data_IF_124661148575
#
_entry.id   IF_124661148575
#
_cell.length_a   1.000
_cell.length_b   1.000
_cell.length_c   1.000
_cell.angle_alpha   90.00
_cell.angle_beta   90.00
_cell.angle_gamma   90.00
#
_symmetry.space_group_name_H-M   'P 1'
#
loop_
_entity.id
_entity.type
_entity.pdbx_description
1 polymer ?
#
# COMPACT_ATOMS: atom_id res chain seq x y z
N UNK A 1 47.30 -10.04 31.06
CA UNK A 1 46.88 -11.51 30.76
C UNK A 1 45.55 -11.13 30.00
N UNK A 2 45.48 -11.43 28.80
CA UNK A 2 44.33 -11.16 27.87
C UNK A 2 43.78 -12.61 27.62
N UNK A 3 42.74 -12.63 28.97
CA UNK A 3 41.52 -13.79 28.43
C UNK A 3 41.01 -13.84 27.00
N UNK A 4 41.46 -14.87 26.28
CA UNK A 4 40.62 -14.78 24.95
C UNK A 4 39.59 -15.64 25.26
N UNK A 5 38.62 -14.35 24.95
CA UNK A 5 37.21 -14.08 24.78
C UNK A 5 36.77 -15.59 24.35
N UNK A 6 36.90 -16.49 24.55
CA UNK A 6 36.40 -17.49 23.54
C UNK A 6 34.85 -17.74 23.27
N UNK A 7 34.41 -17.02 22.18
CA UNK A 7 33.02 -16.87 21.98
C UNK A 7 32.10 -18.25 22.30
N UNK A 8 31.13 -17.69 23.17
CA UNK A 8 29.99 -19.09 23.27
C UNK A 8 29.37 -19.77 22.78
N UNK A 9 30.23 -21.01 22.16
CA UNK A 9 29.80 -21.61 21.28
C UNK A 9 28.41 -22.23 21.33
N UNK A 10 27.76 -21.59 22.27
CA UNK A 10 25.90 -21.82 21.83
C UNK A 10 25.31 -20.50 20.84
N UNK A 11 26.22 -19.41 20.81
CA UNK A 11 25.53 -18.45 19.85
C UNK A 11 25.96 -19.06 18.49
N UNK A 12 27.25 -19.24 18.15
CA UNK A 12 27.98 -19.66 16.84
C UNK A 12 26.60 -20.77 16.82
N UNK A 13 26.34 -22.34 17.06
CA UNK A 13 25.87 -23.05 16.66
C UNK A 13 24.54 -22.22 16.37
N UNK A 14 23.64 -21.74 16.91
CA UNK A 14 22.55 -20.68 16.52
C UNK A 14 22.77 -19.84 15.15
N UNK A 15 23.61 -18.65 15.04
CA UNK A 15 23.73 -18.38 14.01
C UNK A 15 24.21 -19.81 12.67
N UNK A 16 25.06 -20.81 12.98
CA UNK A 16 25.40 -21.83 11.74
C UNK A 16 23.88 -21.95 11.41
N UNK A 17 22.93 -22.39 11.89
CA UNK A 17 21.43 -22.93 12.25
C UNK A 17 20.75 -22.28 11.42
N UNK A 18 20.64 -20.08 11.43
CA UNK A 18 20.30 -19.62 11.09
C UNK A 18 20.84 -19.84 9.64
N UNK A 19 21.77 -19.58 9.55
CA UNK A 19 22.68 -19.64 8.06
C UNK A 19 22.39 -20.80 7.25
N UNK A 20 22.33 -22.20 8.11
CA UNK A 20 21.46 -23.18 6.89
C UNK A 20 20.38 -22.66 6.18
N UNK A 21 19.37 -21.71 6.57
CA UNK A 21 18.41 -21.21 5.86
C UNK A 21 18.88 -20.81 4.24
N UNK A 22 20.08 -20.31 4.18
CA UNK A 22 20.52 -19.73 3.03
C UNK A 22 20.39 -21.15 1.77
N UNK A 23 20.91 -20.59 0.32
CA UNK A 23 21.03 -21.99 -0.66
C UNK A 23 22.19 -22.43 -0.37
N UNK A 24 22.80 -23.61 -0.86
CA UNK A 24 23.64 -24.28 -0.36
C UNK A 24 25.08 -23.27 -1.41
N UNK A 25 24.36 -23.11 -2.70
CA UNK A 25 26.13 -22.54 -3.07
C UNK A 25 26.61 -20.92 -2.46
N UNK A 26 25.21 -20.05 -1.81
CA UNK A 26 26.20 -19.19 -1.23
C UNK A 26 26.66 -19.51 -0.35
N UNK A 27 26.35 -20.55 1.00
CA UNK A 27 26.51 -20.84 1.76
C UNK A 27 27.98 -21.24 2.18
N UNK A 28 28.46 -22.10 0.92
CA UNK A 28 29.40 -22.75 0.74
C UNK A 28 30.82 -21.57 0.13
N UNK A 29 30.42 -20.31 -0.37
CA UNK A 29 31.38 -19.35 -0.97
C UNK A 29 31.35 -18.33 0.26
N UNK A 30 30.08 -17.74 0.71
CA UNK A 30 30.16 -16.67 2.04
C UNK A 30 29.99 -17.59 3.69
N UNK A 31 29.45 -18.18 3.97
CA UNK A 31 29.27 -19.09 5.45
C UNK A 31 29.84 -18.58 6.23
N UNK A 32 30.97 -18.46 5.86
CA UNK A 32 32.29 -18.20 7.10
C UNK A 32 32.54 -17.02 7.22
N UNK A 33 32.44 -15.98 6.46
CA UNK A 33 32.50 -14.89 6.70
C UNK A 33 31.59 -13.87 6.97
N UNK A 34 30.18 -14.72 6.92
CA UNK A 34 28.76 -14.02 7.42
C UNK A 34 28.62 -14.34 8.83
N UNK A 35 29.49 -16.07 8.79
CA UNK A 35 29.53 -15.86 10.91
C UNK A 35 30.56 -15.43 11.68
N UNK A 36 31.27 -15.13 10.66
CA UNK A 36 32.39 -14.00 11.26
C UNK A 36 31.74 -12.64 11.83
N UNK A 37 31.54 -11.93 10.65
CA UNK A 37 30.77 -10.68 10.65
C UNK A 37 29.65 -10.61 11.92
N UNK A 38 29.04 -12.01 12.16
CA UNK A 38 27.94 -12.03 12.92
C UNK A 38 28.46 -12.02 13.99
N UNK A 39 29.47 -12.80 14.20
CA UNK A 39 30.03 -13.13 16.07
C UNK A 39 30.80 -11.18 15.94
N UNK A 40 31.45 -11.01 15.22
CA UNK A 40 32.49 -9.59 15.09
C UNK A 40 31.33 -8.59 15.60
N UNK A 41 30.01 -8.14 15.62
CA UNK A 41 29.03 -7.48 15.88
C UNK A 41 28.29 -7.54 17.24
N UNK A 42 28.50 -9.09 17.76
CA UNK A 42 27.74 -9.48 19.18
C UNK A 42 28.63 -8.59 20.41
N UNK A 43 27.75 -8.59 21.48
CA UNK A 43 27.95 -7.67 22.37
C UNK A 43 28.58 -8.98 23.22
N UNK A 44 29.85 -8.24 24.25
CA UNK A 44 29.78 -9.19 25.42
C UNK A 44 28.60 -9.75 26.28
N UNK A 45 28.86 -11.02 26.23
CA UNK A 45 27.79 -12.25 26.93
C UNK A 45 26.34 -12.28 26.34
N UNK A 46 26.46 -12.25 25.11
CA UNK A 46 25.45 -12.28 24.25
C UNK A 46 25.09 -14.08 23.47
N UNK A 47 24.51 -14.05 24.52
CA UNK A 47 24.37 -15.84 24.26
C UNK A 47 22.79 -16.66 23.43
N UNK A 48 22.09 -15.64 22.66
CA UNK A 48 21.52 -16.02 21.32
C UNK A 48 21.66 -14.69 20.66
N UNK A 49 21.37 -14.88 19.39
CA UNK A 49 20.94 -14.08 18.60
C UNK A 49 19.74 -13.03 18.77
N UNK A 50 20.12 -11.54 18.46
CA UNK A 50 18.68 -10.82 18.40
C UNK A 50 17.72 -10.96 17.97
N UNK A 51 16.24 -11.14 18.07
CA UNK A 51 15.28 -10.92 17.24
C UNK A 51 15.29 -10.69 16.17
N UNK A 52 15.87 -9.36 16.00
CA UNK A 52 15.92 -8.52 14.69
C UNK A 52 16.81 -9.16 13.73
N UNK A 53 17.88 -9.42 14.50
CA UNK A 53 19.60 -10.25 13.63
C UNK A 53 19.00 -11.97 13.08
N UNK A 54 18.24 -12.51 13.91
CA UNK A 54 17.41 -13.38 13.34
C UNK A 54 16.58 -13.60 12.21
N UNK A 55 15.52 -12.35 12.38
CA UNK A 55 14.30 -11.98 11.70
C UNK A 55 14.82 -11.57 9.93
N UNK A 56 15.97 -10.84 10.14
CA UNK A 56 16.86 -10.44 8.69
C UNK A 56 17.66 -11.67 8.03
N UNK A 57 18.27 -12.50 9.08
CA UNK A 57 18.55 -13.45 8.16
C UNK A 57 17.55 -14.29 8.06
N UNK A 58 16.59 -14.19 7.86
CA UNK A 58 15.54 -15.53 8.07
C UNK A 58 14.75 -14.61 6.93
N UNK A 59 14.76 -13.59 6.54
CA UNK A 59 14.12 -12.73 5.22
C UNK A 59 15.14 -12.99 4.51
N UNK A 60 16.27 -12.59 4.71
CA UNK A 60 17.48 -12.80 3.08
C UNK A 60 17.19 -14.13 2.42
N UNK A 61 17.47 -14.87 3.83
CA UNK A 61 17.74 -16.84 3.22
C UNK A 61 16.20 -17.16 2.49
N UNK A 62 15.18 -16.85 2.83
CA UNK A 62 14.00 -16.55 1.67
C UNK A 62 13.54 -15.85 0.22
N UNK A 63 14.52 -14.77 0.65
CA UNK A 63 14.53 -14.00 -0.79
C UNK A 63 15.61 -14.80 -1.17
N UNK A 64 16.53 -14.94 -1.33
CA UNK A 64 17.70 -15.37 -1.73
C UNK A 64 17.19 -16.90 -2.44
N UNK A 65 16.43 -17.74 -1.92
CA UNK A 65 15.67 -19.16 -2.41
C UNK A 65 14.90 -18.37 -3.14
N UNK A 66 14.38 -17.59 -2.97
CA UNK A 66 12.89 -17.01 -4.46
C UNK A 66 13.66 -16.72 -5.51
N UNK A 67 15.16 -16.21 -5.72
CA UNK A 67 15.55 -15.89 -6.91
C UNK A 67 16.55 -14.09 -7.01
N UNK A 68 16.69 -13.64 -5.41
CA UNK A 68 16.62 -13.07 -5.22
C UNK A 68 18.68 -12.34 -5.28
N UNK A 69 19.37 -12.23 -5.85
CA UNK A 69 20.51 -12.20 -6.46
C UNK A 69 20.84 -10.88 -5.12
N UNK A 70 21.31 -11.06 -3.97
CA UNK A 70 22.44 -10.15 -3.11
C UNK A 70 21.15 -9.63 -2.26
N UNK A 71 21.10 -10.64 -1.04
CA UNK A 71 20.64 -10.06 0.16
C UNK A 71 20.85 -8.64 0.88
N UNK A 72 22.12 -7.92 0.51
CA UNK A 72 22.78 -6.81 0.59
C UNK A 72 21.89 -5.45 0.99
N UNK A 73 21.28 -4.95 2.03
CA UNK A 73 20.15 -4.46 1.72
C UNK A 73 18.90 -4.59 0.39
N UNK A 74 17.65 -4.61 1.44
CA UNK A 74 16.53 -3.96 0.50
C UNK A 74 16.73 -3.05 -0.25
N UNK A 75 17.73 -3.14 -1.77
CA UNK A 75 18.10 -2.39 -2.63
C UNK A 75 16.82 -0.99 -2.29
N UNK A 76 18.10 0.11 -1.66
CA UNK A 76 17.28 1.60 -1.37
C UNK A 76 16.04 2.03 -1.86
N UNK A 77 16.32 1.53 -3.41
CA UNK A 77 14.99 2.35 -3.92
C UNK A 77 13.75 1.17 -3.97
N UNK A 78 13.65 -0.07 -3.12
CA UNK A 78 12.93 -0.46 -2.99
C UNK A 78 12.30 -0.33 -1.42
N UNK A 79 12.91 0.73 -0.34
CA UNK A 79 12.74 0.67 0.73
C UNK A 79 11.92 2.47 0.54
N UNK A 80 12.57 3.22 -0.75
CA UNK A 80 12.04 4.59 -0.95
C UNK A 80 10.83 4.72 -1.36
N UNK A 81 10.47 3.72 -2.68
CA UNK A 81 9.18 3.19 -3.33
C UNK A 81 8.11 2.95 -2.33
N UNK A 82 8.71 1.62 -0.99
CA UNK A 82 7.76 1.36 0.12
C UNK A 82 7.04 2.63 0.60
N UNK A 83 8.13 3.40 1.41
CA UNK A 83 8.08 4.78 1.88
C UNK A 83 7.09 5.70 1.04
N UNK A 84 7.12 6.38 -0.16
CA UNK A 84 6.66 6.73 -0.96
C UNK A 84 5.02 5.96 -1.14
N UNK A 85 4.86 4.70 -1.48
CA UNK A 85 3.68 3.99 -1.59
C UNK A 85 2.93 3.56 -0.34
N UNK A 86 3.54 3.45 0.91
CA UNK A 86 3.00 3.37 2.13
C UNK A 86 2.29 4.70 2.70
N UNK A 87 3.00 5.59 2.40
CA UNK A 87 1.97 6.68 2.91
C UNK A 87 1.03 7.52 1.78
N UNK A 88 1.25 7.54 0.73
CA UNK A 88 -0.39 7.99 -0.32
C UNK A 88 -1.52 7.11 -0.39
N UNK A 89 -0.64 4.82 0.21
CA UNK A 89 -1.88 4.66 0.31
C UNK A 89 -2.82 4.70 1.65
N UNK A 90 -2.08 5.00 2.77
CA UNK A 90 -2.31 5.33 3.89
C UNK A 90 -3.12 6.77 3.85
N UNK A 91 -2.72 7.57 3.43
CA UNK A 91 -3.71 8.85 2.94
C UNK A 91 -5.10 8.42 2.06
N UNK A 92 -5.29 7.34 0.90
CA UNK A 92 -5.96 7.25 0.40
C UNK A 92 -6.89 6.37 1.23
N UNK A 93 -6.55 5.86 1.99
CA UNK A 93 -7.28 4.87 3.35
C UNK A 93 -7.83 5.54 4.43
N UNK A 94 -7.46 6.99 4.71
CA UNK A 94 -8.44 8.09 5.43
C UNK A 94 -9.38 8.48 4.67
N UNK A 95 -9.32 9.04 3.32
CA UNK A 95 -10.05 9.70 2.47
C UNK A 95 -11.14 9.11 1.63
N UNK A 96 -11.22 7.77 2.16
CA UNK A 96 -12.08 6.75 1.11
C UNK A 96 -13.02 6.74 2.31
N UNK A 97 -13.13 6.42 3.30
CA UNK A 97 -13.88 7.24 4.30
C UNK A 97 -14.72 8.19 4.92
N UNK A 98 -13.61 9.07 5.08
CA UNK A 98 -13.32 10.58 5.25
C UNK A 98 -14.85 11.39 4.17
N UNK A 99 -14.68 10.95 2.93
CA UNK A 99 -14.92 11.99 1.89
C UNK A 99 -16.71 11.17 1.96
N UNK A 100 -16.87 10.15 2.52
CA UNK A 100 -18.60 9.59 2.87
C UNK A 100 -19.13 10.10 4.11
N UNK A 101 -18.68 9.90 5.19
CA UNK A 101 -18.81 10.54 6.30
C UNK A 101 -19.30 12.24 6.57
N UNK A 102 -18.26 12.67 5.52
CA UNK A 102 -18.74 14.32 5.92
C UNK A 102 -19.76 14.08 4.91
N UNK A 103 -20.46 13.91 3.44
CA UNK A 103 -21.32 14.13 2.25
C UNK A 103 -22.60 13.48 3.95
N UNK A 104 -22.61 12.29 4.49
CA UNK A 104 -23.87 11.59 4.85
C UNK A 104 -24.17 12.90 5.89
N UNK A 105 -23.00 12.98 7.11
CA UNK A 105 -23.23 13.66 8.39
C UNK A 105 -23.93 15.09 7.66
N UNK A 106 -23.70 15.96 6.43
CA UNK A 106 -24.01 17.02 5.79
C UNK A 106 -25.48 16.94 5.51
N UNK A 107 -25.62 15.45 5.09
CA UNK A 107 -26.95 15.47 4.25
C UNK A 107 -27.88 15.01 5.04
N UNK A 108 -27.69 14.44 6.23
CA UNK A 108 -28.43 13.94 6.93
C UNK A 108 -28.76 16.08 7.81
N UNK A 109 -28.07 16.26 8.09
CA UNK A 109 -28.00 17.55 9.31
C UNK A 109 -28.92 18.54 8.09
N UNK A 110 -28.95 18.65 6.75
CA UNK A 110 -29.69 19.02 5.91
C UNK A 110 -30.85 19.20 5.52
N UNK A 111 -31.01 17.61 5.10
CA UNK A 111 -32.10 17.00 4.84
C UNK A 111 -33.48 16.97 6.27
N UNK A 112 -32.68 16.59 7.18
CA UNK A 112 -33.86 15.64 8.45
C UNK A 112 -33.49 16.92 9.46
N UNK A 113 -32.48 17.38 9.27
CA UNK A 113 -32.20 18.16 11.06
C UNK A 113 -31.70 17.41 11.78
N UNK A 114 -31.00 16.05 11.48
CA UNK A 114 -30.27 15.59 12.18
C UNK A 114 -29.04 15.43 11.86
N UNK A 115 -27.84 15.36 12.87
CA UNK A 115 -26.78 15.44 13.10
C UNK A 115 -26.31 13.71 13.59
N UNK A 116 -25.94 13.14 12.38
CA UNK A 116 -25.58 11.59 12.31
C UNK A 116 -24.66 11.21 12.61
N UNK A 117 -24.51 10.39 13.86
CA UNK A 117 -23.00 10.30 14.88
C UNK A 117 -22.41 8.90 13.70
N UNK A 118 -20.97 9.76 13.12
CA UNK A 118 -20.34 8.15 12.09
C UNK A 118 -20.38 7.10 13.36
N UNK A 119 -19.94 6.26 12.55
CA UNK A 119 -20.36 5.04 12.94
C UNK A 119 -18.02 5.02 14.17
N UNK A 120 -18.39 4.83 15.35
CA UNK A 120 -17.43 4.57 16.29
C UNK A 120 -15.87 3.73 15.56
N UNK A 121 -16.45 2.64 14.70
CA UNK A 121 -15.19 1.74 14.03
C UNK A 121 -15.01 2.59 12.49
N UNK A 122 -15.37 3.22 11.33
CA UNK A 122 -14.99 4.06 10.62
C UNK A 122 -14.00 5.32 11.77
N UNK A 123 -14.49 5.63 12.62
CA UNK A 123 -13.56 6.96 12.97
C UNK A 123 -12.38 6.41 13.56
N UNK A 124 -12.74 5.22 14.32
CA UNK A 124 -11.22 4.83 14.65
C UNK A 124 -10.13 3.87 13.45
N UNK A 125 -10.64 3.58 12.16
CA UNK A 125 -9.99 3.32 11.42
C UNK A 125 -9.38 4.71 10.66
N UNK A 126 -9.93 5.41 10.21
CA UNK A 126 -9.56 6.96 10.04
C UNK A 126 -8.44 7.57 11.36
N UNK A 127 -8.63 7.25 12.20
CA UNK A 127 -7.50 7.83 12.88
C UNK A 127 -6.28 7.06 13.16
N UNK A 128 -6.86 5.90 12.78
CA UNK A 128 -5.31 4.96 12.75
C UNK A 128 -4.65 5.12 11.68
N UNK A 129 -4.87 4.95 10.28
CA UNK A 129 -4.31 5.43 9.65
C UNK A 129 -3.96 7.27 9.00
N UNK A 130 -4.61 8.21 9.88
CA UNK A 130 -4.19 9.40 9.69
C UNK A 130 -2.83 9.38 10.50
N UNK A 131 -3.10 8.57 11.51
CA UNK A 131 -1.87 8.62 12.15
C UNK A 131 -0.51 7.77 11.87
N UNK A 132 -0.70 6.92 11.03
CA UNK A 132 0.03 6.08 9.96
C UNK A 132 0.98 6.94 9.17
N UNK A 133 0.17 7.60 8.96
CA UNK A 133 0.48 8.92 7.49
C UNK A 133 1.34 9.88 8.35
N UNK A 134 0.94 9.96 9.63
CA UNK A 134 1.27 11.29 10.28
C UNK A 134 2.58 10.90 10.71
N UNK A 135 2.85 9.28 11.84
CA UNK A 135 4.16 9.34 11.59
C UNK A 135 5.13 8.33 10.63
N UNK A 136 4.22 8.34 9.38
CA UNK A 136 5.23 8.44 7.78
C UNK A 136 5.92 9.50 7.77
N UNK A 137 5.65 10.57 7.41
CA UNK A 137 6.17 11.76 7.88
C UNK A 137 7.37 12.17 8.38
N UNK A 138 7.31 11.39 9.81
CA UNK A 138 8.15 11.44 11.04
C UNK A 138 9.54 10.27 11.09
N UNK A 139 10.39 10.35 11.87
CA UNK A 139 11.42 9.71 11.98
C UNK A 139 10.61 8.17 12.97
N UNK A 140 9.54 8.26 12.66
CA UNK A 140 9.22 7.00 13.80
C UNK A 140 8.43 5.82 12.62
N UNK A 141 9.49 5.22 12.18
CA UNK A 141 8.66 3.79 11.37
C UNK A 141 8.28 2.73 11.53
N UNK A 142 8.48 2.30 12.86
CA UNK A 142 8.12 1.62 13.63
C UNK A 142 6.44 1.58 14.40
N UNK A 143 6.60 2.69 14.67
CA UNK A 143 5.08 3.44 14.99
C UNK A 143 4.32 3.55 13.91
N UNK A 144 4.75 3.82 12.89
CA UNK A 144 3.79 4.03 11.34
C UNK A 144 2.80 2.75 11.39
N UNK A 145 4.27 1.78 11.28
CA UNK A 145 4.21 0.30 10.70
C UNK A 145 2.97 -0.43 11.80
N UNK A 146 3.55 0.10 12.85
CA UNK A 146 2.13 -0.40 13.95
C UNK A 146 0.87 0.27 13.74
N UNK A 147 0.91 1.27 13.61
CA UNK A 147 -0.20 1.99 13.32
C UNK A 147 -1.11 1.21 12.14
N UNK A 148 -0.47 1.01 10.97
CA UNK A 148 -1.12 0.72 9.88
C UNK A 148 -1.19 -0.89 10.04
N UNK A 149 -0.63 -1.99 10.65
CA UNK A 149 -1.23 -3.21 10.98
C UNK A 149 -2.21 -3.18 12.18
N UNK A 150 -2.48 -2.24 12.54
CA UNK A 150 -3.61 -1.98 13.92
C UNK A 150 -4.64 -1.32 12.78
N UNK A 151 -4.79 -0.52 11.75
CA UNK A 151 -5.64 -0.64 11.38
C UNK A 151 -6.28 -1.30 10.05
N UNK A 152 -5.29 -1.85 9.47
CA UNK A 152 -5.51 -3.06 8.45
C UNK A 152 -6.49 -4.08 9.33
N UNK A 153 -5.77 -4.14 10.74
CA UNK A 153 -6.75 -5.65 11.03
C UNK A 153 -7.50 -5.09 11.91
N UNK A 154 -8.35 -3.94 12.50
CA UNK A 154 -9.58 -3.56 12.31
C UNK A 154 -10.74 -3.10 11.61
N UNK A 155 -10.15 -2.61 10.37
CA UNK A 155 -11.08 -2.85 9.52
C UNK A 155 -11.03 -4.33 8.75
N UNK A 156 -10.45 -5.23 8.78
CA UNK A 156 -10.46 -6.45 8.37
C UNK A 156 -11.42 -7.47 9.73
N UNK A 157 -10.99 -6.53 10.73
CA UNK A 157 -12.15 -7.38 11.53
C UNK A 157 -13.34 -6.83 11.08
N UNK A 158 -14.06 -5.80 10.96
CA UNK A 158 -15.24 -5.33 11.00
C UNK A 158 -16.12 -5.56 9.79
N UNK A 159 -15.16 -5.69 8.19
CA UNK A 159 -15.46 -6.70 7.36
C UNK A 159 -15.86 -8.22 7.88
N UNK A 160 -15.31 -8.75 8.18
CA UNK A 160 -15.23 -9.96 8.65
C UNK A 160 -16.21 -10.24 9.91
N UNK A 161 -16.87 -9.35 10.62
CA UNK A 161 -17.94 -9.38 11.34
C UNK A 161 -19.86 -9.25 10.48
N UNK A 162 -19.12 -8.29 9.45
CA UNK A 162 -20.61 -7.91 8.76
C UNK A 162 -20.69 -8.86 8.07
N UNK A 163 -19.76 -10.04 7.46
CA UNK A 163 -19.42 -10.94 6.43
C UNK A 163 -20.95 -12.09 6.48
N UNK A 164 -21.28 -12.05 7.54
CA UNK A 164 -22.77 -13.57 7.69
C UNK A 164 -23.85 -12.23 7.14
N UNK A 165 -23.88 -10.98 7.55
CA UNK A 165 -25.08 -10.44 7.37
C UNK A 165 -24.72 -9.73 5.93
N UNK A 166 -23.88 -9.20 5.06
CA UNK A 166 -23.52 -8.78 4.05
C UNK A 166 -22.30 -9.00 3.56
N UNK A 167 -22.49 -10.24 2.65
CA UNK A 167 -21.12 -10.96 2.30
C UNK A 167 -20.72 -9.68 1.03
N UNK A 168 -21.35 -9.36 0.53
CA UNK A 168 -21.18 -8.49 -0.80
C UNK A 168 -20.58 -7.20 -0.28
N UNK A 169 -20.69 -6.57 0.47
CA UNK A 169 -19.73 -5.54 1.51
C UNK A 169 -18.15 -5.72 1.49
N UNK A 170 -17.49 -7.70 1.46
CA UNK A 170 -16.51 -8.02 1.84
C UNK A 170 -16.05 -7.97 0.33
N UNK A 171 -16.75 -8.12 -0.88
CA UNK A 171 -16.47 -8.32 -2.45
C UNK A 171 -16.33 -6.90 -3.00
N UNK A 172 -17.02 -6.03 -2.49
CA UNK A 172 -16.76 -4.68 -3.17
C UNK A 172 -15.84 -4.05 -2.63
N UNK A 173 -15.30 -3.86 -1.23
CA UNK A 173 -14.43 -3.74 -0.48
C UNK A 173 -12.93 -4.48 -0.57
N UNK A 174 -13.22 -5.25 -1.14
CA UNK A 174 -11.85 -6.35 -1.05
C UNK A 174 -10.56 -5.41 -1.76
N UNK A 175 -10.63 -4.76 -2.67
CA UNK A 175 -9.41 -4.31 -3.25
C UNK A 175 -8.96 -2.90 -1.72
N UNK A 176 -10.07 -2.85 -0.97
CA UNK A 176 -9.35 -2.09 0.23
C UNK A 176 -8.68 -2.95 1.05
N UNK A 177 -9.07 -3.97 1.16
CA UNK A 177 -7.91 -4.94 2.25
C UNK A 177 -6.92 -5.23 1.38
N UNK A 178 -6.52 -5.47 -0.07
CA UNK A 178 -5.24 -5.58 -0.72
C UNK A 178 -4.81 -4.18 -0.72
N UNK A 179 -5.18 -3.01 -0.89
CA UNK A 179 -4.09 -1.99 -0.64
C UNK A 179 -3.85 -1.51 1.22
N UNK A 180 -5.01 -1.90 1.86
CA UNK A 180 -4.45 -2.08 3.30
C UNK A 180 -3.07 -3.04 3.86
N UNK A 181 -3.43 -4.04 3.46
CA UNK A 181 -2.00 -5.19 3.59
C UNK A 181 -1.17 -4.97 2.41
N UNK A 182 -1.20 -4.08 1.60
CA UNK A 182 0.26 -4.17 0.59
C UNK A 182 0.65 -2.34 1.49
N UNK A 183 -0.08 -1.34 2.09
CA UNK A 183 0.21 -0.37 3.03
C UNK A 183 1.22 -0.69 4.01
N UNK A 184 0.48 -1.30 4.79
CA UNK A 184 0.88 -1.85 5.69
C UNK A 184 2.55 -2.57 6.03
N UNK A 185 2.60 -3.80 4.90
CA UNK A 185 4.26 -3.86 4.33
C UNK A 185 4.76 -2.93 3.93
N UNK A 186 4.30 -1.90 3.32
CA UNK A 186 5.18 -1.31 2.20
C UNK A 186 5.79 -0.27 3.59
N UNK A 187 4.78 -0.06 4.85
CA UNK A 187 5.47 0.38 5.70
C UNK A 187 6.38 0.07 6.87
N UNK A 188 6.46 -1.16 6.42
CA UNK A 188 6.95 -2.26 7.59
C UNK A 188 8.42 -2.29 6.36
N UNK A 189 8.90 -2.19 5.32
CA UNK A 189 9.84 -2.53 4.83
C UNK A 189 10.53 -1.03 4.56
N UNK A 190 10.19 0.44 4.74
CA UNK A 190 10.65 1.50 4.39
C UNK A 190 12.30 1.95 5.10
N UNK A 191 12.23 1.12 6.10
CA UNK A 191 13.71 1.40 7.10
C UNK A 191 13.26 2.84 8.36
N UNK A 192 14.08 3.33 7.31
CA UNK A 192 14.39 5.05 8.15
C UNK A 192 14.11 5.93 7.15
N UNK A 193 13.74 5.39 5.94
CA UNK A 193 13.70 6.79 4.77
C UNK A 193 12.67 7.44 5.29
N UNK A 194 12.43 9.06 5.10
CA UNK A 194 11.41 9.84 5.04
C UNK A 194 10.39 10.15 4.09
N UNK A 195 9.58 9.55 3.87
CA UNK A 195 8.35 9.32 2.57
C UNK A 195 8.82 11.14 1.95
N UNK A 196 8.70 12.01 3.24
CA UNK A 196 8.56 13.51 2.29
C UNK A 196 9.89 13.78 2.02
N UNK A 197 10.74 13.29 2.39
CA UNK A 197 12.38 13.74 1.70
C UNK A 197 12.35 13.30 0.15
N UNK A 198 11.41 12.03 -0.33
CA UNK A 198 11.45 11.90 -1.93
C UNK A 198 10.45 12.75 -2.39
N UNK A 199 10.00 12.56 -2.04
CA UNK A 199 8.34 13.91 -2.76
C UNK A 199 8.84 14.98 -3.14
N UNK A 200 9.60 15.40 -1.68
CA UNK A 200 9.74 17.58 -1.68
C UNK A 200 9.09 17.84 -1.48
N UNK A 201 9.11 19.09 -1.12
CA UNK A 201 8.01 19.89 -0.55
C UNK A 201 7.04 20.47 -1.10
N UNK A 202 7.43 21.23 -2.62
CA UNK A 202 6.35 21.72 -3.16
C UNK A 202 5.49 20.03 -3.82
N UNK A 203 5.62 18.84 -3.77
CA UNK A 203 4.54 17.66 -4.65
C UNK A 203 3.92 17.33 -3.14
N UNK A 204 4.63 17.59 -2.22
CA UNK A 204 4.03 17.05 -0.81
C UNK A 204 2.83 17.63 -0.66
N UNK A 205 2.96 19.32 -0.75
CA UNK A 205 1.64 20.47 -0.67
C UNK A 205 0.63 19.98 -1.43
N UNK A 206 1.06 19.53 -2.89
CA UNK A 206 0.16 19.56 -4.16
C UNK A 206 -0.66 18.10 -3.71
N UNK A 207 0.01 16.99 -3.22
CA UNK A 207 -0.62 16.06 -2.73
C UNK A 207 -1.86 16.52 -1.60
N UNK A 208 -1.42 17.24 -0.71
CA UNK A 208 -2.10 17.67 0.54
C UNK A 208 -3.45 18.35 0.06
N UNK A 209 -3.12 19.18 -0.83
CA UNK A 209 -4.00 20.19 -1.50
C UNK A 209 -5.39 19.05 -2.30
N UNK A 210 -4.56 18.27 -2.92
CA UNK A 210 -5.49 17.50 -3.85
C UNK A 210 -6.37 16.42 -3.27
N UNK A 211 -6.08 15.77 -1.90
CA UNK A 211 -6.12 14.60 -1.04
C UNK A 211 -7.45 15.81 -0.38
N UNK A 212 -7.24 16.72 0.13
CA UNK A 212 -7.95 17.65 0.82
C UNK A 212 -9.17 18.31 0.33
N UNK A 213 -9.05 18.75 -1.29
CA UNK A 213 -10.22 18.74 -1.72
C UNK A 213 -11.15 17.32 -2.65
N UNK A 214 -10.65 16.63 -2.64
CA UNK A 214 -11.11 14.99 -2.21
C UNK A 214 -11.56 14.50 -1.50
N UNK A 215 -11.35 15.17 -0.37
CA UNK A 215 -12.25 14.59 0.86
C UNK A 215 -13.18 15.65 1.24
N UNK A 216 -13.24 16.96 0.62
CA UNK A 216 -14.47 18.08 1.00
C UNK A 216 -15.49 17.96 -0.54
N UNK A 217 -15.01 17.62 -1.44
CA UNK A 217 -15.67 18.08 -2.47
C UNK A 217 -17.67 17.09 -2.64
N UNK A 218 -17.34 16.21 -2.31
CA UNK A 218 -18.41 15.01 -1.53
C UNK A 218 -19.74 16.22 -0.70
N UNK A 219 -18.90 16.70 -0.16
CA UNK A 219 -19.85 17.82 0.97
C UNK A 219 -20.19 18.73 0.28
N UNK A 220 -19.23 19.53 -0.29
CA UNK A 220 -19.28 20.95 -1.41
C UNK A 220 -20.49 20.39 -2.31
N UNK A 221 -20.64 19.46 -2.87
CA UNK A 221 -22.16 18.92 -4.11
C UNK A 221 -23.19 18.80 -2.89
N UNK A 222 -23.26 18.26 -1.71
CA UNK A 222 -24.30 18.21 -1.01
C UNK A 222 -24.73 19.75 -0.51
N UNK A 223 -23.85 20.46 -0.35
CA UNK A 223 -23.96 21.77 -0.04
C UNK A 223 -24.88 22.87 -1.35
N UNK A 224 -24.44 22.18 -2.82
CA UNK A 224 -24.73 23.04 -4.00
C UNK A 224 -25.79 22.60 -4.41
N UNK A 225 -26.45 21.00 -3.81
CA UNK A 225 -27.84 20.57 -4.22
C UNK A 225 -28.95 21.25 -4.13
N UNK A 226 -29.96 21.82 -4.86
CA UNK A 226 -31.15 22.01 -4.84
C UNK A 226 -32.08 21.08 -4.23
N UNK A 227 -32.87 21.40 -3.00
CA UNK A 227 -33.72 20.31 -2.29
C UNK A 227 -35.20 21.10 -2.47
N UNK A 228 -36.29 19.74 -3.27
CA UNK A 228 -37.69 20.40 -3.49
C UNK A 228 -38.28 19.75 -2.65
N UNK A 229 -39.33 20.33 -1.84
CA UNK A 229 -39.70 19.40 -0.93
C UNK A 229 -41.33 19.84 -1.75
N UNK A 230 -41.99 18.29 -1.72
CA UNK A 230 -43.35 18.05 -2.25
C UNK A 230 -44.45 17.89 -1.04
N UNK A 231 -45.60 18.19 -1.25
CA UNK A 231 -46.15 18.08 -0.36
C UNK A 231 -46.73 16.79 0.41
N UNK A 232 -46.61 15.69 -0.42
CA UNK A 232 -47.11 14.57 0.22
C UNK A 232 -45.51 13.95 1.19
N UNK A 233 -44.24 14.83 1.53
CA UNK A 233 -43.63 14.56 2.27
C UNK A 233 -42.35 14.11 1.61
N UNK A 234 -42.53 13.78 0.14
CA UNK A 234 -41.23 13.48 -0.50
C UNK A 234 -40.21 14.75 -0.76
N UNK A 235 -39.06 14.18 -0.84
CA UNK A 235 -38.30 15.30 -1.91
C UNK A 235 -37.48 15.06 -2.77
N UNK A 236 -37.64 15.89 -3.40
CA UNK A 236 -36.47 15.95 -5.05
C UNK A 236 -35.06 16.63 -4.51
N UNK A 237 -33.61 15.92 -4.54
CA UNK A 237 -32.50 16.50 -4.71
C UNK A 237 -32.09 16.71 -6.56
N UNK A 238 -31.74 18.06 -6.82
CA UNK A 238 -31.36 18.23 -8.12
C UNK A 238 -29.75 18.66 -8.10
N UNK A 239 -28.61 18.06 -8.31
CA UNK A 239 -27.62 18.70 -8.33
C UNK A 239 -27.38 19.19 -9.97
N UNK A 240 -26.20 19.68 -10.56
CA UNK A 240 -25.59 19.74 -11.13
C UNK A 240 -24.80 18.20 -12.07
N UNK A 241 -25.50 17.83 -12.82
CA UNK A 241 -25.02 16.98 -13.61
C UNK A 241 -25.44 15.04 -12.74
N UNK A 242 -25.67 15.09 -11.88
CA UNK A 242 -26.70 13.76 -11.52
C UNK A 242 -26.60 13.47 -10.00
N UNK A 243 -27.50 12.67 -9.44
CA UNK A 243 -27.92 12.08 -8.18
C UNK A 243 -28.41 10.44 -8.23
N UNK A 244 -27.83 9.91 -6.92
CA UNK A 244 -28.27 9.16 -6.64
C UNK A 244 -27.78 8.73 -4.59
N UNK A 245 -28.97 8.91 -4.19
CA UNK A 245 -28.59 8.20 -2.59
C UNK A 245 -29.59 7.32 -2.06
N UNK A 246 -28.81 6.22 -1.56
CA UNK A 246 -29.37 5.96 0.09
C UNK A 246 -28.03 5.53 0.61
N UNK A 247 -27.97 6.04 1.70
CA UNK A 247 -26.70 5.82 2.94
C UNK A 247 -27.21 4.43 3.79
N UNK A 248 -27.06 3.42 4.02
CA UNK A 248 -26.01 3.50 5.23
C UNK A 248 -24.68 2.64 4.91
N UNK A 249 -24.82 1.65 3.74
CA UNK A 249 -23.79 0.60 3.37
C UNK A 249 -23.51 0.53 2.34
N UNK A 250 -24.44 1.46 1.34
CA UNK A 250 -24.51 1.12 -0.31
C UNK A 250 -25.69 1.87 -1.19
N UNK A 251 -25.90 2.53 -2.20
CA UNK A 251 -25.52 2.69 -3.20
C UNK A 251 -25.04 4.64 -2.76
N UNK A 252 -23.89 4.84 -3.27
CA UNK A 252 -23.36 6.23 -3.55
C UNK A 252 -22.37 6.55 -4.77
N UNK A 253 -22.21 7.31 -5.13
CA UNK A 253 -22.23 8.58 -4.54
C UNK A 253 -23.03 10.03 -5.44
N UNK A 254 -23.32 11.06 -4.74
CA UNK A 254 -23.39 12.13 -5.33
C UNK A 254 -22.04 11.99 -6.15
N UNK A 255 -22.39 12.29 -7.43
CA UNK A 255 -21.35 12.80 -8.37
C UNK A 255 -22.02 13.60 -9.60
N UNK A 256 -21.81 15.12 -9.50
CA UNK A 256 -21.97 16.04 -10.09
C UNK A 256 -20.87 16.19 -11.03
N UNK A 257 -21.13 17.24 -12.08
CA UNK A 257 -20.18 17.54 -13.08
C UNK A 257 -18.98 18.09 -12.37
N UNK A 258 -19.00 18.87 -11.41
CA UNK A 258 -18.27 19.81 -11.04
C UNK A 258 -17.53 18.16 -9.93
N UNK A 259 -17.63 17.42 -9.31
CA UNK A 259 -17.18 16.33 -8.65
C UNK A 259 -16.25 15.92 -10.02
N UNK A 260 -17.08 15.11 -10.94
CA UNK A 260 -16.39 14.69 -12.06
C UNK A 260 -14.91 15.78 -12.31
N UNK A 261 -15.18 17.18 -12.71
CA UNK A 261 -14.22 17.79 -13.43
C UNK A 261 -12.73 18.20 -12.44
N UNK A 262 -13.58 18.53 -11.12
CA UNK A 262 -12.37 18.47 -9.91
C UNK A 262 -11.57 17.39 -9.41
N UNK A 263 -12.10 16.31 -9.17
CA UNK A 263 -12.06 14.40 -9.26
C UNK A 263 -10.65 14.68 -10.42
N UNK A 264 -11.14 14.35 -11.83
CA UNK A 264 -9.98 14.32 -12.85
C UNK A 264 -8.79 15.46 -13.09
N UNK A 265 -9.10 16.54 -12.19
CA UNK A 265 -8.01 17.25 -11.81
C UNK A 265 -6.90 17.39 -10.90
N UNK A 266 -7.46 16.79 -9.47
CA UNK A 266 -6.95 15.79 -8.25
C UNK A 266 -6.06 14.80 -9.40
N UNK A 267 -6.56 14.33 -9.65
CA UNK A 267 -6.10 12.58 -10.39
C UNK A 267 -4.86 12.98 -11.40
N UNK A 268 -5.10 14.03 -12.14
CA UNK A 268 -4.47 14.90 -12.92
C UNK A 268 -3.01 15.05 -12.48
N UNK A 269 -3.39 15.46 -11.10
CA UNK A 269 -2.05 16.32 -10.35
C UNK A 269 -1.46 15.37 -9.32
N UNK A 270 -2.04 14.36 -8.70
CA UNK A 270 -1.76 13.53 -8.52
C UNK A 270 -0.66 12.38 -9.39
N UNK A 271 -1.10 12.22 -11.01
CA UNK A 271 -0.01 11.46 -11.52
C UNK A 271 0.83 12.37 -12.25
N UNK A 272 0.90 13.67 -12.14
CA UNK A 272 1.59 14.78 -12.31
C UNK A 272 3.07 14.48 -11.52
N UNK A 273 2.57 14.71 -10.10
CA UNK A 273 3.28 14.55 -8.88
C UNK A 273 4.23 13.15 -9.28
N UNK A 274 3.61 11.88 -9.20
CA UNK A 274 4.05 10.59 -9.22
C UNK A 274 4.88 10.34 -10.91
N UNK A 275 5.13 10.99 -11.92
CA UNK A 275 5.51 11.29 -13.32
C UNK A 275 7.07 12.16 -12.53
N UNK A 276 7.01 13.00 -12.09
CA UNK A 276 7.99 13.80 -11.58
C UNK A 276 9.01 12.97 -10.20
N UNK A 277 8.57 11.84 -10.17
CA UNK A 277 9.67 10.86 -9.15
C UNK A 277 10.77 10.35 -9.64
N UNK A 278 11.76 10.20 -8.57
CA UNK A 278 12.99 9.45 -9.46
C UNK A 278 12.55 8.37 -10.43
N UNK A 279 13.09 7.54 -11.46
CA UNK A 279 12.61 6.62 -12.08
C UNK A 279 12.77 5.86 -11.80
N UNK A 280 13.60 5.19 -10.80
CA UNK A 280 13.74 3.83 -10.34
C UNK A 280 12.15 3.88 -9.13
N UNK A 281 11.86 4.68 -8.56
CA UNK A 281 10.78 4.60 -7.66
C UNK A 281 9.30 4.82 -8.77
N UNK A 282 9.03 5.30 -10.23
CA UNK A 282 8.14 5.67 -10.75
C UNK A 282 7.85 4.12 -11.16
N UNK A 283 8.92 3.03 -11.42
CA UNK A 283 8.92 2.36 -12.03
C UNK A 283 8.34 1.03 -11.18
N UNK A 284 8.76 1.28 -9.90
CA UNK A 284 8.10 0.15 -8.90
C UNK A 284 7.05 0.47 -8.47
N UNK A 285 6.59 1.58 -8.40
CA UNK A 285 5.39 2.25 -7.64
C UNK A 285 3.95 1.39 -8.09
N UNK A 286 3.88 1.59 -9.42
CA UNK A 286 2.62 0.52 -10.40
C UNK A 286 2.57 -1.22 -9.67
N UNK A 287 3.59 -1.22 -9.53
CA UNK A 287 4.17 -2.95 -9.29
C UNK A 287 3.22 -3.10 -7.80
N UNK A 288 3.59 -2.45 -6.73
CA UNK A 288 3.04 -2.12 -5.29
C UNK A 288 1.46 -2.06 -5.40
N UNK A 289 1.03 -0.49 -6.37
CA UNK A 289 -0.50 -0.28 -6.42
C UNK A 289 -1.31 -0.94 -7.54
N UNK A 290 -1.18 -2.50 -8.11
CA UNK A 290 -1.50 -2.83 -9.29
C UNK A 290 -2.45 -4.02 -8.52
N UNK A 291 -1.75 -4.35 -7.74
CA UNK A 291 -2.95 -5.51 -7.57
C UNK A 291 -4.24 -5.01 -6.38
N UNK A 292 -4.37 -4.09 -6.28
CA UNK A 292 -5.13 -3.30 -5.55
C UNK A 292 -6.18 -2.25 -6.46
N UNK A 293 -5.58 -2.12 -7.89
CA UNK A 293 -6.38 -1.18 -9.06
C UNK A 293 -7.06 -2.67 -10.18
N UNK A 294 -6.37 -3.88 -9.81
CA UNK A 294 -6.74 -4.91 -10.79
C UNK A 294 -7.98 -5.36 -9.80
N UNK A 295 -8.02 -5.77 -9.05
CA UNK A 295 -9.22 -5.95 -8.23
C UNK A 295 -10.32 -5.31 -8.04
N UNK A 296 -9.70 -3.58 -7.99
CA UNK A 296 -10.92 -2.63 -7.84
C UNK A 296 -12.07 -2.83 -8.95
N UNK A 297 -11.16 -3.11 -10.28
CA UNK A 297 -11.93 -2.91 -11.78
C UNK A 297 -12.11 -4.36 -11.62
N UNK A 298 -11.55 -5.86 -11.72
CA UNK A 298 -12.18 -6.82 -11.96
C UNK A 298 -13.09 -7.54 -11.30
N UNK A 299 -13.13 -7.63 -9.91
CA UNK A 299 -14.06 -7.83 -8.96
C UNK A 299 -15.86 -7.87 -9.14
N UNK A 300 -15.85 -6.48 -9.61
CA UNK A 300 -17.32 -6.13 -9.74
C UNK A 300 -17.63 -6.85 -10.46
N UNK A 301 -17.05 -6.90 -12.10
CA UNK A 301 -17.78 -7.22 -13.44
C UNK A 301 -17.98 -9.04 -12.68
N UNK A 302 -16.48 -9.55 -12.27
CA UNK A 302 -16.60 -11.58 -12.25
C UNK A 302 -17.51 -11.82 -11.07
N UNK A 303 -18.08 -10.87 -9.89
CA UNK A 303 -18.95 -11.51 -9.05
C UNK A 303 -20.49 -10.50 -9.19
N UNK A 304 -20.47 -10.12 -10.43
CA UNK A 304 -21.67 -9.73 -10.64
C UNK A 304 -22.79 -10.32 -10.21
N UNK A 305 -22.91 -11.51 -10.40
CA UNK A 305 -23.32 -12.96 -10.84
C UNK A 305 -23.92 -12.98 -8.80
N UNK A 306 -22.77 -13.31 -8.03
CA UNK A 306 -22.58 -13.35 -6.51
C UNK A 306 -23.69 -12.19 -5.73
N UNK A 307 -22.95 -10.68 -6.70
CA UNK A 307 -23.34 -9.59 -5.87
C UNK A 307 -24.87 -9.15 -6.01
N UNK A 308 -25.47 -9.73 -7.58
CA UNK A 308 -26.82 -9.79 -7.33
C UNK A 308 -27.70 -10.70 -6.62
N UNK A 309 -27.29 -11.84 -6.64
CA UNK A 309 -28.00 -13.59 -5.75
C UNK A 309 -27.57 -12.71 -4.60
N UNK A 310 -26.75 -12.44 -3.33
CA UNK A 310 -26.87 -12.59 -2.49
C UNK A 310 -27.68 -11.45 -1.56
N UNK A 311 -28.15 -10.66 -2.37
CA UNK A 311 -28.87 -9.59 -2.10
C UNK A 311 -30.42 -10.03 -1.60
N UNK A 312 -30.75 -11.48 -2.54
CA UNK A 312 -32.01 -11.44 -2.33
C UNK A 312 -32.69 -12.62 -1.88
N UNK A 313 -31.72 -13.76 -1.09
CA UNK A 313 -31.97 -14.80 -0.31
C UNK A 313 -31.43 -14.50 1.39
N UNK A 314 -32.38 -15.14 1.70
CA UNK A 314 -32.43 -15.14 3.53
C UNK A 314 -32.20 -16.35 4.01
N UNK A 315 -31.12 -16.96 4.63
CA UNK A 315 -29.96 -16.11 4.89
C UNK A 315 -29.00 -15.93 3.46
N UNK A 316 -28.59 -14.64 3.55
CA UNK A 316 -27.51 -14.62 2.30
C UNK A 316 -26.71 -15.67 1.88
N UNK A 317 -26.24 -15.47 0.38
CA UNK A 317 -25.70 -16.50 -0.18
C UNK A 317 -23.83 -16.17 0.11
N UNK A 318 -23.09 -16.88 1.00
CA UNK A 318 -21.80 -17.37 1.31
C UNK A 318 -21.08 -17.62 -0.20
N UNK A 319 -19.16 -16.50 -0.19
CA UNK A 319 -18.67 -16.97 -1.06
C UNK A 319 -18.39 -18.28 -0.76
N UNK A 320 -18.27 -19.13 -2.29
CA UNK A 320 -17.44 -20.15 -2.37
C UNK A 320 -16.14 -20.51 -2.36
N UNK A 321 -15.31 -21.70 -2.13
CA UNK A 321 -14.21 -21.99 -1.77
C UNK A 321 -13.36 -21.14 -3.11
N UNK A 322 -13.98 -21.71 -4.80
CA UNK A 322 -13.20 -20.77 -5.72
C UNK A 322 -13.22 -19.31 -5.70
N UNK A 323 -13.91 -18.49 -5.37
CA UNK A 323 -14.29 -17.03 -5.24
C UNK A 323 -12.86 -16.69 -4.48
N UNK A 324 -12.87 -17.12 -3.00
CA UNK A 324 -12.10 -17.61 -2.09
C UNK A 324 -10.79 -17.40 -2.64
N UNK A 325 -10.33 -18.73 -3.35
CA UNK A 325 -9.43 -18.56 -3.85
C UNK A 325 -8.82 -17.54 -5.05
N UNK A 326 -10.18 -16.86 -5.86
CA UNK A 326 -9.93 -16.13 -6.64
C UNK A 326 -9.59 -14.74 -5.74
N UNK A 327 -9.99 -14.31 -4.92
CA UNK A 327 -10.16 -12.99 -4.23
C UNK A 327 -8.58 -13.03 -3.86
N UNK A 328 -8.07 -14.02 -2.91
CA UNK A 328 -6.20 -14.63 -2.65
C UNK A 328 -5.28 -14.10 -3.61
N UNK A 329 -5.48 -15.13 -5.06
CA UNK A 329 -4.54 -16.02 -5.64
C UNK A 329 -4.33 -14.17 -6.93
N UNK A 330 -5.77 -13.81 -6.96
CA UNK A 330 -5.67 -12.49 -7.86
C UNK A 330 -4.31 -11.35 -7.69
N UNK A 331 -4.78 -10.76 -6.48
CA UNK A 331 -3.18 -10.52 -6.10
C UNK A 331 -2.29 -10.17 -5.49
N UNK A 332 -1.57 -11.79 -5.39
CA UNK A 332 -0.78 -12.07 -4.98
C UNK A 332 0.61 -12.20 -6.52
N UNK A 333 -0.73 -13.40 -7.63
CA UNK A 333 0.26 -13.36 -8.77
C UNK A 333 0.38 -12.04 -9.28
N UNK A 334 -0.50 -11.11 -9.50
CA UNK A 334 -0.23 -9.78 -9.44
C UNK A 334 1.03 -8.79 -9.42
N UNK A 335 1.23 -8.94 -8.00
CA UNK A 335 2.46 -8.75 -7.40
C UNK A 335 3.40 -9.59 -8.10
N UNK A 336 3.94 -10.93 -7.80
CA UNK A 336 4.53 -11.42 -8.14
C UNK A 336 5.00 -11.46 -9.87
N UNK A 337 3.86 -11.57 -10.75
CA UNK A 337 4.42 -11.10 -12.29
C UNK A 337 4.81 -9.31 -12.63
N UNK A 338 4.41 -8.93 -11.42
CA UNK A 338 4.80 -7.37 -11.63
C UNK A 338 6.24 -7.31 -11.35
N UNK A 339 6.95 -7.95 -10.14
CA UNK A 339 8.25 -7.73 -9.78
C UNK A 339 9.48 -8.63 -10.74
N UNK A 340 8.60 -9.37 -11.16
CA UNK A 340 9.19 -10.41 -12.13
C UNK A 340 9.43 -9.59 -13.34
N UNK A 341 8.38 -8.94 -13.82
CA UNK A 341 8.57 -8.58 -15.41
C UNK A 341 9.19 -6.73 -15.08
N UNK A 342 9.35 -6.10 -13.47
CA UNK A 342 9.98 -4.93 -13.48
C UNK A 342 11.51 -5.19 -13.66
N UNK A 343 12.08 -6.71 -12.60
CA UNK A 343 13.40 -7.13 -12.94
C UNK A 343 14.25 -7.08 -14.18
N UNK A 344 13.06 -7.97 -15.02
CA UNK A 344 13.69 -8.30 -16.55
C UNK A 344 14.14 -6.98 -17.24
N UNK A 345 12.56 -5.71 -16.90
CA UNK A 345 12.91 -4.45 -17.67
C UNK A 345 14.11 -3.54 -17.29
N UNK A 346 14.31 -3.70 -16.37
CA UNK A 346 15.57 -3.13 -15.11
C UNK A 346 16.90 -3.83 -15.92
N UNK A 347 17.59 -5.22 -16.24
CA UNK A 347 18.04 -5.94 -16.40
C UNK A 347 18.65 -5.29 -18.17
N UNK A 348 17.11 -5.37 -18.95
CA UNK A 348 17.45 -4.67 -19.87
C UNK A 348 17.67 -3.75 -20.47
N UNK A 349 17.04 -2.20 -19.23
CA UNK A 349 17.70 -1.18 -19.81
C UNK A 349 18.82 -1.25 -19.12
N UNK A 350 19.68 -1.87 -17.92
CA UNK A 350 20.86 -1.89 -17.70
C UNK A 350 21.57 -1.82 -19.08
N UNK A 351 21.23 -3.11 -19.68
CA UNK A 351 22.16 -4.02 -20.66
C UNK A 351 22.24 -2.93 -21.62
N UNK A 352 21.28 -2.26 -22.29
CA UNK A 352 20.93 -0.95 -23.21
C UNK A 352 22.40 -0.36 -22.55
N UNK A 353 22.07 0.38 -21.08
CA UNK A 353 22.80 1.55 -20.97
C UNK A 353 24.67 0.82 -20.91
N UNK A 354 24.93 -0.29 -20.70
CA UNK A 354 26.50 -1.04 -20.76
C UNK A 354 26.59 -0.23 -22.42
N UNK A 355 25.79 -1.03 -23.36
CA UNK A 355 25.95 -1.13 -24.75
C UNK A 355 26.35 0.28 -25.24
N UNK A 356 25.45 1.18 -25.12
CA UNK A 356 25.55 2.80 -25.13
C UNK A 356 27.27 3.44 -24.48
N UNK A 357 27.30 2.89 -23.29
CA UNK A 357 28.36 3.69 -22.92
C UNK A 357 29.70 3.03 -23.12
N UNK A 358 29.60 1.72 -23.58
CA UNK A 358 30.81 1.29 -24.37
C UNK A 358 30.96 1.38 -25.85
N UNK A 359 29.84 2.05 -26.57
CA UNK A 359 29.81 2.87 -27.93
C UNK A 359 30.41 4.00 -28.28
N UNK A 360 30.64 5.02 -26.94
CA UNK A 360 30.84 6.35 -26.43
C UNK A 360 31.94 5.98 -26.37
N UNK A 361 33.13 5.49 -25.44
CA UNK A 361 34.49 5.13 -25.47
C UNK A 361 35.04 4.02 -26.53
N UNK A 362 34.43 3.46 -27.62
CA UNK A 362 34.80 3.08 -28.71
C UNK A 362 35.04 4.61 -29.73
N UNK A 363 34.13 5.36 -29.76
CA UNK A 363 34.45 6.68 -30.86
C UNK A 363 35.24 7.34 -30.14
N UNK A 364 34.89 7.48 -28.90
CA UNK A 364 36.17 8.69 -27.82
C UNK A 364 37.59 8.04 -28.26
N UNK A 365 37.86 6.37 -28.29
CA UNK A 365 39.22 6.03 -28.89
C UNK A 365 39.81 6.36 -30.38
N UNK A 366 38.48 6.02 -31.47
CA UNK A 366 39.02 6.21 -32.59
C UNK A 366 39.24 7.64 -32.90
N UNK A 367 38.64 8.60 -32.13
CA UNK A 367 38.50 10.32 -32.37
C UNK A 367 40.31 10.54 -32.24
N UNK A 368 40.24 10.16 -30.85
CA UNK A 368 42.13 10.49 -30.02
C UNK A 368 42.90 9.50 -30.64
N UNK A 369 43.14 8.62 -31.36
CA UNK A 369 43.74 7.81 -32.13
C UNK A 369 43.83 9.00 -33.54
N UNK A 370 43.09 9.42 -34.34
CA UNK A 370 43.27 9.98 -35.07
C UNK A 370 44.19 11.68 -35.10
N UNK A 371 44.35 12.19 -33.87
CA UNK A 371 44.83 13.16 -33.20
C UNK A 371 46.65 12.60 -32.96
#
# INVERSE_FOLDING_TARGET
MNEQHEPDGRLEWWYTRLLALFPPGHRAEYGDEMLGVLLAGTRPGQRLPRLGEAADLMGSAVWMRLGGRGAGAVDSRWADTAAVYGLVASLLLVLAPARYVAADMLYAARLDGMLLRPSTGVLVSMLLWGLAAAAACTRWSVVSAGLAWAGAAHQVWLLAAAYPEQPELLVRRWWMVVLMLSAAFALSVRGRVRGGSVLGGVRTGVLAVALTVLTVLPAVEVLLAETSRHADGGYEIASWGGYQVKSFLGEQPVHGALSAALEAACVLALLGCLIGLAPAVRRRLPVLGMPALLVLVTVPSVFEGFLMSTVRFDPPVLLAAGEWAYLVLLPLLTLLVGVVLLERAERHAHLVGLGLAAEREALLRRTGAAS
#
